data_IF_832703091134
#
_entry.id   IF_832703091134
#
_cell.length_a   1.000
_cell.length_b   1.000
_cell.length_c   1.000
_cell.angle_alpha   90.00
_cell.angle_beta   90.00
_cell.angle_gamma   90.00
#
_symmetry.space_group_name_H-M   'P 1'
#
loop_
_entity.id
_entity.type
_entity.pdbx_description
1 polymer ?
#
# COMPACT_ATOMS: atom_id res chain seq x y z
N UNK A 1 -19.85 85.56 -19.01
CA UNK A 1 -19.37 84.77 -17.82
C UNK A 1 -19.58 83.28 -18.33
N UNK A 2 -19.74 82.58 -18.74
CA UNK A 2 -20.44 81.27 -19.02
C UNK A 2 -19.52 80.28 -17.84
N UNK A 3 -20.45 79.65 -17.13
CA UNK A 3 -19.80 78.61 -16.58
C UNK A 3 -19.91 77.26 -17.06
N UNK A 4 -19.23 76.31 -17.87
CA UNK A 4 -19.26 74.95 -18.41
C UNK A 4 -19.81 73.98 -16.95
N UNK A 5 -20.61 73.56 -17.10
CA UNK A 5 -20.67 72.41 -16.13
C UNK A 5 -20.55 70.93 -17.54
N UNK A 6 -19.06 69.98 -16.04
CA UNK A 6 -18.98 68.78 -17.06
C UNK A 6 -18.99 67.95 -16.22
N UNK A 7 -20.07 67.22 -16.97
CA UNK A 7 -20.58 65.94 -16.48
C UNK A 7 -19.72 64.37 -16.59
N UNK A 8 -19.25 64.37 -15.71
CA UNK A 8 -18.31 63.06 -15.44
C UNK A 8 -19.47 61.55 -15.45
N UNK A 9 -19.49 61.29 -17.04
CA UNK A 9 -20.40 59.71 -16.60
C UNK A 9 -19.53 58.97 -16.23
N UNK A 10 -20.00 57.77 -15.52
CA UNK A 10 -19.43 57.23 -14.76
C UNK A 10 -19.70 55.44 -15.44
N UNK A 11 -18.67 54.84 -15.79
CA UNK A 11 -18.84 53.47 -16.33
C UNK A 11 -18.80 52.70 -15.20
N UNK A 12 -19.79 51.90 -14.90
CA UNK A 12 -19.64 50.74 -14.06
C UNK A 12 -19.49 49.26 -15.11
N UNK A 13 -18.03 48.96 -14.57
CA UNK A 13 -17.14 47.91 -15.12
C UNK A 13 -18.18 46.84 -14.52
N UNK A 14 -19.31 46.34 -15.05
CA UNK A 14 -19.10 44.98 -14.47
C UNK A 14 -18.42 43.61 -14.68
N UNK A 15 -17.68 43.53 -13.26
CA UNK A 15 -16.83 42.28 -13.56
C UNK A 15 -17.92 40.80 -13.54
N UNK A 16 -17.94 40.38 -14.27
CA UNK A 16 -17.97 39.17 -14.49
C UNK A 16 -17.35 37.87 -14.02
N UNK A 17 -18.08 37.69 -12.41
CA UNK A 17 -18.04 36.65 -11.86
C UNK A 17 -17.31 35.57 -12.68
N UNK A 18 -15.91 34.73 -12.59
CA UNK A 18 -16.04 33.67 -13.27
C UNK A 18 -16.49 32.40 -12.26
N UNK A 19 -16.71 31.51 -13.01
CA UNK A 19 -17.05 30.47 -12.43
C UNK A 19 -16.23 29.51 -11.20
N UNK A 20 -16.46 29.47 -10.17
CA UNK A 20 -15.73 28.85 -9.50
C UNK A 20 -15.67 27.52 -9.87
N UNK A 21 -14.79 26.98 -10.67
CA UNK A 21 -14.42 25.40 -10.57
C UNK A 21 -14.24 24.28 -9.66
N UNK A 22 -15.33 24.14 -8.51
CA UNK A 22 -14.92 23.23 -8.04
C UNK A 22 -14.13 22.11 -8.35
N UNK A 23 -12.73 22.12 -7.90
CA UNK A 23 -11.73 21.00 -8.11
C UNK A 23 -12.32 19.84 -6.77
N UNK A 24 -12.97 19.17 -6.89
CA UNK A 24 -13.27 17.77 -6.17
C UNK A 24 -12.55 17.09 -5.98
N UNK A 25 -11.40 17.27 -5.07
CA UNK A 25 -10.50 16.95 -5.02
C UNK A 25 -11.08 15.40 -4.37
N UNK A 26 -11.19 14.30 -4.91
CA UNK A 26 -11.48 12.82 -4.29
C UNK A 26 -10.15 12.80 -3.10
N UNK A 27 -9.90 12.69 -2.06
CA UNK A 27 -9.11 12.43 -1.34
C UNK A 27 -9.84 10.71 -1.46
N UNK A 28 -9.27 10.15 -1.91
CA UNK A 28 -9.82 8.73 -1.73
C UNK A 28 -8.75 8.34 -0.55
N UNK A 29 -9.35 8.22 0.92
CA UNK A 29 -9.58 8.37 1.80
C UNK A 29 -8.52 6.83 2.41
N UNK A 30 -7.85 6.01 2.58
CA UNK A 30 -6.83 5.31 2.94
C UNK A 30 -8.09 4.72 3.53
N UNK A 31 -7.57 3.54 3.31
CA UNK A 31 -8.44 1.96 4.23
C UNK A 31 -7.83 1.68 5.55
N UNK A 32 -8.02 1.80 6.69
CA UNK A 32 -7.42 1.02 7.85
C UNK A 32 -7.75 0.13 8.16
N UNK A 33 -6.57 -0.85 8.26
CA UNK A 33 -6.56 -2.01 8.51
C UNK A 33 -6.20 -2.20 9.78
N UNK A 34 -6.56 -2.52 10.83
CA UNK A 34 -6.02 -2.92 12.47
C UNK A 34 -5.83 -4.07 12.46
N UNK A 35 -4.56 -4.62 12.83
CA UNK A 35 -4.24 -5.93 13.58
C UNK A 35 -4.47 -5.74 15.45
N UNK A 36 -4.99 -6.10 16.27
CA UNK A 36 -5.43 -5.87 17.18
C UNK A 36 -4.47 -6.91 18.30
N UNK A 37 -3.85 -6.16 19.30
CA UNK A 37 -3.06 -7.13 20.41
C UNK A 37 -3.68 -8.17 20.58
N UNK A 38 -2.46 -9.21 20.28
CA UNK A 38 -2.93 -10.84 20.50
C UNK A 38 -3.66 -11.54 19.52
N UNK A 39 -3.71 -10.87 18.04
CA UNK A 39 -3.79 -11.43 16.54
C UNK A 39 -3.06 -11.28 15.82
N UNK A 40 -3.28 -12.28 15.28
CA UNK A 40 -2.21 -12.35 13.81
C UNK A 40 -3.04 -11.43 12.28
N UNK A 41 -4.23 -11.88 12.64
CA UNK A 41 -5.24 -11.34 11.11
C UNK A 41 -5.47 -9.40 11.50
N UNK A 42 -5.84 -8.76 10.60
CA UNK A 42 -6.55 -7.56 10.48
C UNK A 42 -7.81 -7.92 10.85
N UNK A 43 -8.36 -6.98 10.84
CA UNK A 43 -9.84 -6.59 11.35
C UNK A 43 -10.67 -6.66 9.41
N UNK A 44 -10.00 -6.45 8.60
CA UNK A 44 -10.73 -6.22 7.53
C UNK A 44 -10.54 -7.34 6.20
N UNK A 45 -9.69 -8.60 7.14
CA UNK A 45 -9.71 -9.59 6.41
C UNK A 45 -10.49 -10.54 5.29
N UNK A 46 -10.86 -10.45 4.60
CA UNK A 46 -11.62 -11.18 3.78
C UNK A 46 -11.19 -11.77 2.21
N UNK A 47 -11.96 -12.78 1.76
CA UNK A 47 -12.08 -13.61 0.30
C UNK A 47 -12.14 -12.58 -0.50
N UNK A 48 -11.38 -12.42 -1.35
CA UNK A 48 -11.79 -11.48 -2.65
C UNK A 48 -10.91 -11.64 -3.79
N UNK A 49 -11.62 -12.52 -4.48
CA UNK A 49 -11.00 -12.84 -6.04
C UNK A 49 -10.45 -11.81 -6.53
N UNK A 50 -9.43 -11.80 -6.98
CA UNK A 50 -8.51 -11.07 -8.14
C UNK A 50 -8.50 -11.86 -9.52
N UNK A 51 -8.24 -10.96 -10.62
CA UNK A 51 -7.68 -11.19 -12.01
C UNK A 51 -7.18 -10.61 -12.52
N UNK A 52 -5.58 -10.18 -12.06
CA UNK A 52 -5.06 -8.76 -12.72
C UNK A 52 -3.47 -8.99 -13.30
N UNK A 53 -3.02 -8.05 -14.03
CA UNK A 53 -1.54 -8.34 -14.54
C UNK A 53 -0.53 -7.37 -13.41
N UNK A 54 -1.36 -6.15 -12.40
CA UNK A 54 -0.68 -5.75 -12.00
C UNK A 54 -1.90 -5.10 -11.00
N UNK A 55 -0.94 -5.44 -9.12
CA UNK A 55 -1.35 -4.60 -8.00
C UNK A 55 -0.50 -3.92 -7.75
N UNK A 56 -1.29 -2.51 -7.40
CA UNK A 56 -0.74 -1.29 -7.05
C UNK A 56 -1.14 -0.64 -6.40
N UNK A 57 -0.79 0.01 -5.08
CA UNK A 57 -1.26 0.67 -4.21
C UNK A 57 0.12 1.57 -3.19
N UNK A 58 -1.10 2.41 -2.53
CA UNK A 58 0.08 3.36 -1.22
C UNK A 58 -0.07 2.65 -0.43
N UNK A 59 0.43 2.82 0.81
CA UNK A 59 0.66 2.16 2.01
C UNK A 59 1.25 3.42 3.05
N UNK A 60 0.42 3.55 4.42
CA UNK A 60 0.97 4.27 5.31
C UNK A 60 1.15 3.30 6.78
N UNK A 61 2.48 3.37 6.88
CA UNK A 61 2.35 2.79 9.06
C UNK A 61 2.30 4.15 9.76
N UNK A 62 1.85 4.40 10.72
CA UNK A 62 1.98 5.01 11.82
C UNK A 62 2.88 4.00 12.78
N UNK A 63 2.97 4.82 14.28
CA UNK A 63 4.02 4.57 14.80
C UNK A 63 3.90 3.46 15.77
N UNK A 64 2.38 3.11 15.56
CA UNK A 64 2.15 1.48 16.01
C UNK A 64 3.03 0.46 15.21
N UNK A 65 3.65 0.40 13.91
CA UNK A 65 4.75 -0.38 13.60
C UNK A 65 5.79 -0.35 13.81
N UNK A 66 6.29 0.16 15.04
CA UNK A 66 7.08 0.23 15.85
C UNK A 66 6.82 -0.42 17.02
N UNK A 67 7.79 -1.60 17.02
CA UNK A 67 7.28 -3.25 18.21
C UNK A 67 8.72 -4.02 18.02
N UNK A 68 8.23 -4.39 19.44
CA UNK A 68 9.08 -5.36 20.05
C UNK A 68 8.41 -6.74 20.17
N UNK A 69 9.12 -7.95 19.84
CA UNK A 69 8.89 -9.12 20.12
C UNK A 69 9.22 -9.59 21.65
N UNK A 70 8.01 -10.69 21.90
CA UNK A 70 8.46 -10.79 23.59
C UNK A 70 10.13 -12.08 23.34
N UNK A 71 10.03 -13.16 22.42
CA UNK A 71 10.96 -13.47 22.25
C UNK A 71 11.96 -12.69 20.87
N UNK A 72 13.31 -12.47 21.32
CA UNK A 72 14.35 -11.42 20.51
C UNK A 72 14.85 -12.22 19.42
N UNK A 73 14.49 -13.24 19.36
CA UNK A 73 14.96 -14.42 18.07
C UNK A 73 13.76 -14.14 16.96
N UNK A 74 12.52 -13.74 17.61
CA UNK A 74 11.49 -13.75 16.67
C UNK A 74 11.06 -12.50 16.04
N UNK A 75 12.43 -11.08 16.16
CA UNK A 75 12.31 -9.61 16.03
C UNK A 75 12.45 -9.88 14.47
N UNK A 76 13.31 -10.54 14.07
CA UNK A 76 13.77 -11.38 12.59
C UNK A 76 12.38 -11.10 11.51
N UNK A 77 11.18 -12.10 12.23
CA UNK A 77 10.07 -12.35 11.30
C UNK A 77 9.60 -11.66 10.35
N UNK A 78 8.90 -11.76 9.61
CA UNK A 78 8.52 -11.24 8.33
C UNK A 78 6.97 -11.08 8.61
N UNK A 79 6.57 -9.65 9.13
CA UNK A 79 4.84 -9.80 8.98
C UNK A 79 4.56 -9.33 7.36
N UNK A 80 3.50 -9.88 6.73
CA UNK A 80 3.02 -9.26 5.64
C UNK A 80 2.14 -8.09 5.78
N UNK A 81 1.72 -7.92 4.69
CA UNK A 81 1.71 -6.39 3.87
C UNK A 81 0.21 -6.81 3.34
N UNK A 82 0.11 -6.50 1.88
CA UNK A 82 -0.45 -6.92 1.50
C UNK A 82 -0.05 -7.57 -0.62
N UNK A 83 -1.07 -8.09 -1.07
CA UNK A 83 -0.54 -9.04 -2.11
C UNK A 83 -2.23 -9.71 -2.58
N UNK A 84 -1.15 -11.20 -2.95
CA UNK A 84 -2.35 -11.85 -3.63
C UNK A 84 -1.62 -13.36 -3.67
N UNK A 85 -2.53 -14.35 -3.54
CA UNK A 85 -2.29 -15.88 -4.61
C UNK A 85 -2.30 -15.80 -6.00
N UNK A 86 -1.73 -16.44 -6.15
CA UNK A 86 -1.57 -16.72 -7.89
C UNK A 86 -1.57 -18.13 -8.32
N UNK A 87 -2.09 -18.98 -9.69
CA UNK A 87 -2.06 -20.00 -9.68
C UNK A 87 -4.07 -20.91 -9.78
N UNK A 88 -4.14 -19.87 -9.08
CA UNK A 88 -5.90 -20.77 -8.38
C UNK A 88 -5.19 -21.24 -7.05
N UNK A 89 -4.37 -20.87 -6.67
CA UNK A 89 -4.17 -21.63 -5.47
C UNK A 89 -3.95 -21.43 -4.13
N UNK A 90 -3.53 -22.30 -2.75
CA UNK A 90 -3.65 -21.66 -1.75
C UNK A 90 -2.45 -20.53 -1.57
N UNK A 91 -2.18 -19.98 -0.66
CA UNK A 91 -1.35 -18.89 -0.98
C UNK A 91 0.17 -19.00 -0.61
N UNK A 92 0.18 -20.44 0.49
CA UNK A 92 1.68 -21.43 0.98
C UNK A 92 1.65 -21.62 0.05
N UNK A 93 1.23 -21.93 -1.46
CA UNK A 93 1.83 -22.46 -2.92
C UNK A 93 2.31 -21.72 -3.51
N UNK A 94 1.34 -20.50 -3.70
CA UNK A 94 1.73 -19.25 -4.73
C UNK A 94 1.15 -18.73 -4.50
N UNK A 95 2.15 -17.02 -4.09
CA UNK A 95 1.34 -16.09 -3.86
C UNK A 95 2.50 -14.83 -4.15
N UNK A 96 2.35 -13.55 -4.24
CA UNK A 96 3.28 -12.58 -4.21
C UNK A 96 2.72 -11.18 -3.42
N UNK A 97 3.73 -10.88 -2.21
CA UNK A 97 3.31 -9.90 -1.28
C UNK A 97 4.07 -9.34 -0.47
N UNK A 98 3.96 -7.40 -0.38
CA UNK A 98 4.78 -7.10 0.24
C UNK A 98 5.12 -7.88 1.61
N UNK A 99 6.14 -7.75 2.48
CA UNK A 99 6.30 -7.77 3.62
C UNK A 99 6.95 -6.64 4.89
N UNK A 100 7.03 -6.33 5.89
CA UNK A 100 7.31 -5.62 6.62
C UNK A 100 7.87 -5.97 7.75
N UNK A 101 8.83 -5.43 8.87
CA UNK A 101 9.16 -5.72 9.52
C UNK A 101 9.71 -4.43 10.71
N UNK A 102 10.03 -4.22 11.57
CA UNK A 102 10.81 -3.61 12.60
C UNK A 102 12.24 -3.78 13.67
N UNK A 103 12.71 -3.37 12.72
CA UNK A 103 14.32 -4.16 13.41
C UNK A 103 14.83 -2.99 12.92
N UNK A 104 16.61 -3.37 14.19
CA UNK A 104 17.55 -2.38 14.06
C UNK A 104 17.08 -0.51 13.94
N UNK A 105 15.82 -0.19 14.53
CA UNK A 105 15.40 0.86 14.14
C UNK A 105 14.89 1.89 13.01
N UNK A 106 14.88 0.48 12.36
CA UNK A 106 13.55 0.77 10.73
C UNK A 106 12.84 -0.07 10.67
N UNK A 107 12.13 0.27 10.06
CA UNK A 107 10.87 -0.12 9.10
C UNK A 107 11.55 -0.62 7.51
N UNK A 108 11.69 -1.81 7.54
CA UNK A 108 11.95 -2.56 6.42
C UNK A 108 10.91 -3.05 5.57
N UNK A 109 11.31 -3.29 4.09
CA UNK A 109 10.15 -3.86 3.20
C UNK A 109 10.82 -4.70 2.59
N UNK A 110 9.93 -5.65 2.37
CA UNK A 110 10.73 -6.77 1.96
C UNK A 110 9.33 -7.26 0.75
N UNK A 111 9.72 -8.04 -0.72
CA UNK A 111 9.47 -8.91 -1.84
C UNK A 111 9.10 -9.99 -0.90
N UNK A 112 8.06 -10.61 -0.69
CA UNK A 112 8.00 -11.88 -0.28
C UNK A 112 7.23 -12.84 -0.99
N UNK A 113 7.27 -13.93 -1.21
CA UNK A 113 6.76 -15.10 -2.18
C UNK A 113 6.63 -16.71 -1.93
N UNK A 114 5.64 -17.02 -2.44
CA UNK A 114 5.77 -18.62 -1.96
C UNK A 114 5.96 -18.76 -3.52
N UNK A 115 6.80 -19.56 -4.13
CA UNK A 115 6.54 -20.59 -5.48
C UNK A 115 7.05 -22.02 -5.48
N UNK A 116 5.98 -22.75 -5.82
CA UNK A 116 5.68 -24.21 -5.57
C UNK A 116 6.09 -24.43 -4.20
N UNK A 117 5.53 -23.64 -3.34
CA UNK A 117 5.72 -24.19 -2.02
C UNK A 117 7.00 -23.67 -0.63
N UNK A 118 7.64 -23.06 -1.96
CA UNK A 118 8.77 -22.61 -1.37
C UNK A 118 9.24 -20.83 -1.39
N UNK A 119 8.73 -20.59 0.05
CA UNK A 119 8.93 -19.60 0.40
C UNK A 119 10.60 -18.56 0.03
N UNK A 120 10.64 -17.70 -0.17
CA UNK A 120 11.42 -16.81 -0.25
C UNK A 120 10.96 -15.27 -0.51
N UNK A 121 12.29 -14.45 0.30
CA UNK A 121 12.13 -12.74 0.24
C UNK A 121 13.44 -12.37 -0.02
N UNK A 122 12.72 -10.90 -0.29
CA UNK A 122 14.35 -10.01 -0.07
C UNK A 122 13.58 -8.61 -0.11
N UNK A 123 14.97 -8.41 0.74
CA UNK A 123 14.50 -6.67 1.00
C UNK A 123 14.38 -5.43 0.02
N UNK A 124 13.50 -4.80 -0.01
CA UNK A 124 13.17 -3.86 -1.70
C UNK A 124 13.75 -2.10 -0.99
N UNK A 125 13.42 -1.85 0.65
CA UNK A 125 13.41 -0.99 1.19
C UNK A 125 13.28 -0.17 2.61
N UNK A 126 13.50 0.49 2.79
CA UNK A 126 12.93 1.08 4.18
C UNK A 126 11.68 2.08 4.06
N UNK A 127 11.15 2.16 4.47
CA UNK A 127 9.88 2.93 5.30
C UNK A 127 9.60 4.24 6.39
N UNK A 128 9.62 5.24 6.08
CA UNK A 128 9.27 6.76 7.26
C UNK A 128 7.83 6.03 8.02
N UNK A 129 8.01 6.49 9.07
CA UNK A 129 6.95 6.54 9.58
C UNK A 129 5.89 7.57 9.57
N UNK A 130 5.18 7.34 9.79
CA UNK A 130 3.74 8.99 8.61
C UNK A 130 4.02 9.01 7.19
N UNK A 131 4.94 8.35 6.19
CA UNK A 131 4.85 8.62 5.14
C UNK A 131 4.21 7.96 4.46
N UNK A 132 3.50 8.44 2.86
CA UNK A 132 2.70 7.25 1.91
C UNK A 132 3.56 6.63 1.40
N UNK A 133 3.83 5.63 0.49
CA UNK A 133 4.95 4.46 -0.03
C UNK A 133 4.09 4.08 -1.02
N UNK A 134 4.40 4.18 -2.15
CA UNK A 134 4.03 3.53 -3.35
C UNK A 134 4.81 2.00 -3.63
N UNK A 135 3.20 1.01 -3.44
CA UNK A 135 3.70 -0.18 -4.02
C UNK A 135 3.18 -0.69 -5.15
N UNK A 136 4.34 -1.42 -5.80
CA UNK A 136 3.32 -2.51 -7.17
C UNK A 136 3.69 -3.83 -6.94
N UNK A 137 3.00 -4.85 -7.57
CA UNK A 137 3.71 -5.96 -7.65
C UNK A 137 3.28 -6.86 -9.63
N UNK A 138 3.79 -6.55 -10.28
CA UNK A 138 3.37 -6.85 -12.00
C UNK A 138 3.94 -8.14 -12.53
N UNK A 139 2.86 -8.46 -13.38
CA UNK A 139 3.43 -9.93 -13.99
C UNK A 139 4.03 -9.16 -15.01
N UNK A 140 5.67 -10.30 -15.34
CA UNK A 140 6.01 -10.04 -16.50
C UNK A 140 6.95 -11.51 -16.96
N UNK A 141 6.36 -12.29 -17.18
CA UNK A 141 6.25 -13.47 -18.24
C UNK A 141 6.79 -14.24 -16.41
N UNK A 142 7.64 -14.77 -16.41
CA UNK A 142 7.74 -15.90 -15.30
C UNK A 142 8.64 -15.30 -13.90
N UNK A 143 8.27 -14.11 -13.81
CA UNK A 143 8.92 -13.13 -12.62
C UNK A 143 7.71 -11.95 -11.99
N UNK A 144 7.67 -11.75 -11.17
CA UNK A 144 7.18 -10.92 -9.92
C UNK A 144 7.97 -10.16 -9.89
N UNK A 145 8.04 -8.77 -10.66
CA UNK A 145 8.57 -7.29 -10.45
C UNK A 145 8.01 -6.58 -9.33
N UNK A 146 8.45 -6.63 -8.38
CA UNK A 146 8.36 -6.06 -7.30
C UNK A 146 8.41 -4.27 -7.09
N UNK A 147 7.79 -3.57 -6.93
CA UNK A 147 8.32 -1.74 -6.91
C UNK A 147 7.95 -0.81 -5.65
N UNK A 148 8.90 -0.45 -5.28
CA UNK A 148 8.85 0.27 -3.66
C UNK A 148 9.06 1.84 -4.09
N UNK A 149 8.65 2.55 -4.24
CA UNK A 149 8.91 3.88 -4.45
C UNK A 149 9.23 3.89 -5.79
N UNK A 150 10.71 3.84 -6.06
CA UNK A 150 11.41 4.14 -7.00
C UNK A 150 12.55 2.87 -7.18
N UNK A 151 12.84 1.76 -6.50
CA UNK A 151 13.29 0.78 -6.12
C UNK A 151 12.32 -0.76 -6.78
N UNK A 152 12.71 -1.16 -7.75
CA UNK A 152 12.49 -2.55 -8.65
C UNK A 152 12.91 -3.69 -8.23
N UNK A 153 12.70 -4.38 -7.87
CA UNK A 153 13.36 -6.15 -7.93
C UNK A 153 12.71 -7.16 -8.49
N UNK A 154 13.09 -8.39 -8.68
CA UNK A 154 12.43 -9.52 -9.41
C UNK A 154 12.36 -10.75 -9.01
N UNK A 155 11.18 -11.34 -8.50
CA UNK A 155 11.21 -12.38 -7.88
C UNK A 155 10.54 -13.53 -8.64
N UNK A 156 11.14 -14.79 -8.78
CA UNK A 156 10.76 -16.02 -9.72
C UNK A 156 9.21 -16.57 -9.52
N UNK A 157 8.42 -16.32 -10.29
CA UNK A 157 7.27 -17.04 -10.69
C UNK A 157 6.99 -18.29 -11.07
N UNK A 158 6.79 -19.13 -11.15
CA UNK A 158 6.50 -20.66 -11.64
C UNK A 158 5.28 -20.43 -12.53
N UNK A 159 4.37 -19.60 -12.73
CA UNK A 159 3.23 -20.02 -13.81
C UNK A 159 4.00 -18.23 -15.18
N UNK A 160 3.69 -18.87 -16.29
CA UNK A 160 4.11 -18.14 -17.51
C UNK A 160 2.77 -17.27 -18.12
N UNK A 161 1.09 -17.61 -17.37
CA UNK A 161 0.18 -16.46 -17.46
C UNK A 161 0.26 -15.44 -17.21
N UNK A 162 -0.52 -14.61 -18.32
CA UNK A 162 -0.13 -12.67 -18.29
C UNK A 162 -0.88 -12.48 -17.65
N UNK A 163 -1.85 -13.61 -16.16
CA UNK A 163 -2.46 -12.63 -15.25
C UNK A 163 -2.26 -13.49 -14.36
N UNK A 164 -3.05 -12.74 -12.78
CA UNK A 164 -2.73 -13.58 -11.38
C UNK A 164 -4.39 -14.04 -11.46
N UNK A 165 -4.41 -15.75 -11.38
CA UNK A 165 -5.67 -15.56 -10.85
C UNK A 165 -5.69 -16.09 -9.64
N UNK A 166 -6.53 -15.41 -8.54
CA UNK A 166 -6.08 -15.96 -7.45
C UNK A 166 -7.42 -14.76 -6.15
N UNK A 167 -6.54 -14.71 -5.35
CA UNK A 167 -7.35 -13.86 -3.98
C UNK A 167 -6.29 -13.06 -3.48
N UNK A 168 -7.00 -12.25 -3.07
CA UNK A 168 -6.35 -10.73 -2.45
C UNK A 168 -5.10 -11.44 -0.98
N UNK A 169 -4.27 -10.85 -0.56
CA UNK A 169 -4.16 -11.47 0.63
C UNK A 169 -3.72 -9.84 1.51
N UNK A 170 -3.78 -9.43 2.57
CA UNK A 170 -4.57 -8.48 3.57
C UNK A 170 -3.21 -8.41 4.82
N UNK A 171 -2.83 -7.44 5.24
CA UNK A 171 -2.51 -7.30 6.49
C UNK A 171 -2.17 -8.47 7.48
N UNK A 172 -0.97 -9.23 8.23
CA UNK A 172 -0.97 -9.96 9.26
C UNK A 172 0.10 -10.03 9.43
N UNK A 173 0.36 -9.92 11.47
CA UNK A 173 1.17 -10.39 11.36
C UNK A 173 1.88 -11.74 11.93
N UNK A 174 2.86 -11.68 11.35
CA UNK A 174 3.22 -13.30 11.09
C UNK A 174 4.47 -13.30 11.75
N UNK A 175 5.02 -14.84 11.81
CA UNK A 175 6.16 -15.14 12.23
C UNK A 175 5.60 -16.39 14.12
N UNK A 176 6.36 -16.59 14.68
CA UNK A 176 5.95 -17.62 15.81
C UNK A 176 4.88 -16.51 16.86
N UNK A 177 5.03 -15.28 17.08
CA UNK A 177 4.18 -14.33 17.68
C UNK A 177 3.00 -13.94 17.11
N UNK A 178 2.14 -13.38 18.21
CA UNK A 178 0.78 -12.68 17.60
C UNK A 178 1.46 -10.73 17.99
N UNK A 179 0.60 -9.71 17.54
CA UNK A 179 0.75 -8.99 17.47
C UNK A 179 0.77 -8.36 19.07
N UNK A 180 2.06 -7.49 19.16
CA UNK A 180 2.52 -7.10 20.97
C UNK A 180 1.23 -6.13 21.13
N UNK A 181 0.97 -5.13 20.41
CA UNK A 181 -0.20 -4.17 21.00
C UNK A 181 -0.87 -3.98 19.23
N UNK A 182 -1.70 -2.68 19.26
CA UNK A 182 -2.88 -2.83 18.04
C UNK A 182 -1.97 -2.44 17.06
N UNK A 183 -1.88 -2.95 15.82
CA UNK A 183 -0.92 -2.07 14.83
C UNK A 183 -1.94 -1.74 13.49
N UNK A 184 -1.69 -0.19 13.15
CA UNK A 184 -2.40 0.44 11.79
C UNK A 184 -1.90 0.32 10.82
N UNK A 185 -2.38 -0.30 10.12
CA UNK A 185 -1.70 -0.23 8.36
C UNK A 185 -2.50 0.76 7.60
N UNK A 186 -2.56 2.10 7.17
CA UNK A 186 -3.56 2.33 6.00
C UNK A 186 -2.77 2.04 4.55
N UNK A 187 -3.66 1.59 3.58
CA UNK A 187 -3.74 1.52 2.52
C UNK A 187 -4.82 1.79 1.22
N UNK A 188 -4.41 2.30 0.35
CA UNK A 188 -5.36 2.56 -1.16
C UNK A 188 -5.02 1.68 -2.35
N UNK A 189 -5.48 1.42 -2.85
CA UNK A 189 -5.37 0.42 -4.40
C UNK A 189 -5.52 1.31 -5.49
N UNK A 190 -4.91 1.81 -6.10
CA UNK A 190 -4.47 2.59 -7.01
C UNK A 190 -4.61 2.27 -8.80
#
# INVERSE_FOLDING_TARGET
MLALCSCKKNIDVDVAEQPKTDVISSSNSMTEYLIKQGQQYCDKSMYQAINTSELKFMVQFDSSAIYQTVNAANQGDINKLYGFSDNNAMHHNFSARFGWRWKNNQLQIFAYIYNNSVMSFQQIGIANIGEANTCSIKISGNVYMFTFNQTSINMPRASTTNTVIGYKLYPYFGGDEMAPHDIRIRITEL
#
